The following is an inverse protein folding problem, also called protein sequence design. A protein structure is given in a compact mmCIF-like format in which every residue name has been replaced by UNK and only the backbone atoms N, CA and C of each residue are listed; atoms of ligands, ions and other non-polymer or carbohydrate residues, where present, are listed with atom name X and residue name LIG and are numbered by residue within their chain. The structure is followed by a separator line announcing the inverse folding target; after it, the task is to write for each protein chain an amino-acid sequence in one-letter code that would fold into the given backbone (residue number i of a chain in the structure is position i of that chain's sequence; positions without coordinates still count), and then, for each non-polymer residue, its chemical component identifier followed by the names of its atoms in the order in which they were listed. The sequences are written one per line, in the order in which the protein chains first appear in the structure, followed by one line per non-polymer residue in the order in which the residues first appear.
data_IF_325937798991
#
_entry.id   IF_325937798991
#
_cell.length_a   1.000
_cell.length_b   1.000
_cell.length_c   1.000
_cell.angle_alpha   90.00
_cell.angle_beta   90.00
_cell.angle_gamma   90.00
#
_symmetry.space_group_name_H-M   'P 1'
#
loop_
_entity.id
_entity.type
_entity.pdbx_description
1 polymer ?
#
# COMPACT_ATOMS: atom_id res chain seq x y z
N UNK A 1 12.07 -6.41 13.74
CA UNK A 1 11.06 -6.92 13.21
C UNK A 1 10.39 -6.73 11.99
N UNK A 2 10.27 -5.45 11.08
CA UNK A 2 10.03 -4.98 9.89
C UNK A 2 10.70 -5.92 8.81
N UNK A 3 12.42 -5.36 9.01
CA UNK A 3 13.41 -6.64 8.31
C UNK A 3 13.13 -8.13 8.49
N UNK A 4 12.50 -8.79 9.59
CA UNK A 4 12.07 -9.82 9.58
C UNK A 4 11.09 -10.28 8.81
N UNK A 5 10.02 -9.44 8.58
CA UNK A 5 8.74 -9.32 7.42
C UNK A 5 9.50 -9.27 6.22
N UNK A 6 9.69 -8.15 6.05
CA UNK A 6 10.75 -8.36 4.39
C UNK A 6 11.37 -9.00 4.15
N UNK A 7 12.11 -9.82 4.99
CA UNK A 7 12.78 -11.22 4.46
C UNK A 7 11.90 -12.56 4.18
N UNK A 8 11.11 -12.13 4.96
CA UNK A 8 9.78 -13.38 4.96
C UNK A 8 9.30 -13.45 3.59
N UNK A 9 9.09 -11.85 2.87
CA UNK A 9 8.37 -11.94 1.87
C UNK A 9 9.74 -11.85 0.67
N UNK A 10 10.16 -11.79 0.44
CA UNK A 10 11.27 -12.11 -0.27
C UNK A 10 12.05 -13.57 -0.28
N UNK A 11 11.48 -14.17 0.58
CA UNK A 11 11.91 -15.91 0.44
C UNK A 11 10.58 -16.23 0.11
N UNK A 12 9.28 -15.58 -0.48
CA UNK A 12 8.21 -16.44 -1.10
C UNK A 12 8.36 -17.14 -2.60
N UNK A 13 8.98 -15.95 -3.64
CA UNK A 13 9.47 -16.33 -4.32
C UNK A 13 10.70 -17.75 -5.07
N UNK A 14 11.46 -17.91 -3.47
CA UNK A 14 12.32 -19.00 -3.59
C UNK A 14 11.45 -20.02 -3.26
N UNK A 15 9.97 -20.46 -2.90
CA UNK A 15 9.24 -21.54 -2.99
C UNK A 15 9.12 -21.89 -3.78
N UNK A 16 9.24 -22.85 -4.37
CA UNK A 16 8.94 -23.08 -5.66
C UNK A 16 7.64 -24.26 -5.75
N UNK A 17 7.24 -24.92 -4.60
CA UNK A 17 5.67 -25.45 -4.14
C UNK A 17 4.99 -24.37 -4.09
N UNK A 18 4.96 -22.99 -3.08
CA UNK A 18 3.99 -22.36 -2.87
C UNK A 18 3.61 -21.34 -4.86
N UNK A 19 4.83 -20.94 -5.56
CA UNK A 19 4.48 -20.76 -7.13
C UNK A 19 4.02 -21.65 -7.63
N UNK A 20 3.59 -22.73 -7.66
CA UNK A 20 3.25 -24.00 -8.58
C UNK A 20 1.57 -23.79 -7.88
N UNK A 21 1.57 -24.13 -6.85
CA UNK A 21 0.21 -23.66 -6.13
C UNK A 21 -0.51 -22.85 -6.34
N UNK A 22 -0.43 -21.65 -6.38
CA UNK A 22 -0.83 -20.46 -6.29
C UNK A 22 -0.91 -20.42 -7.71
N UNK A 23 -0.22 -20.79 -9.05
CA UNK A 23 -0.34 -20.67 -10.39
C UNK A 23 0.18 -19.39 -10.76
N UNK A 24 1.38 -18.66 -10.02
CA UNK A 24 1.93 -17.26 -10.23
C UNK A 24 3.52 -17.71 -10.93
N UNK A 25 3.38 -16.80 -12.05
CA UNK A 25 4.84 -16.65 -12.33
C UNK A 25 5.80 -15.97 -11.74
N UNK A 26 7.16 -16.40 -10.92
CA UNK A 26 8.01 -15.87 -10.06
C UNK A 26 8.46 -14.39 -10.48
N UNK A 27 8.16 -13.99 -11.41
CA UNK A 27 8.72 -12.18 -11.74
C UNK A 27 7.53 -12.05 -11.22
N UNK A 28 6.19 -12.13 -11.84
CA UNK A 28 4.89 -11.46 -10.97
C UNK A 28 5.05 -10.94 -10.29
N UNK A 29 5.29 -12.38 -8.84
CA UNK A 29 5.45 -12.03 -7.44
C UNK A 29 6.54 -11.13 -7.02
N UNK A 30 7.86 -11.26 -7.43
CA UNK A 30 8.99 -10.41 -7.24
C UNK A 30 8.44 -9.00 -7.31
N UNK A 31 7.61 -8.31 -8.79
CA UNK A 31 7.54 -7.27 -8.57
C UNK A 31 6.70 -6.85 -7.59
N UNK A 32 5.38 -7.59 -7.26
CA UNK A 32 4.59 -7.45 -6.34
C UNK A 32 4.68 -7.17 -4.89
N UNK A 33 5.86 -7.94 -4.62
CA UNK A 33 6.65 -7.90 -3.43
C UNK A 33 7.33 -6.46 -3.37
N UNK A 34 8.17 -6.18 -4.46
CA UNK A 34 8.82 -5.15 -4.67
C UNK A 34 7.88 -3.94 -4.43
N UNK A 35 6.73 -4.03 -4.75
CA UNK A 35 5.98 -2.41 -4.79
C UNK A 35 5.79 -2.63 -3.31
N UNK A 36 5.06 -3.79 -2.47
CA UNK A 36 4.89 -4.22 -1.06
C UNK A 36 5.88 -2.99 -0.53
N UNK A 37 6.75 -3.69 -0.25
CA UNK A 37 8.03 -3.24 0.32
C UNK A 37 8.14 -1.73 0.25
N UNK A 38 8.55 -1.74 -0.75
CA UNK A 38 8.51 0.21 -1.47
C UNK A 38 7.42 0.62 -0.71
N UNK A 39 6.05 0.62 -1.00
CA UNK A 39 5.11 0.92 -0.19
C UNK A 39 4.97 1.31 1.15
N UNK A 40 5.51 0.31 1.71
CA UNK A 40 5.09 0.21 3.34
C UNK A 40 6.43 1.28 3.79
N UNK A 41 7.85 1.23 3.24
CA UNK A 41 8.28 1.99 3.62
C UNK A 41 7.95 3.41 2.84
N UNK A 42 7.43 3.94 1.72
CA UNK A 42 7.01 5.32 1.75
C UNK A 42 5.75 5.66 2.98
N UNK A 43 4.81 4.86 3.23
CA UNK A 43 3.87 4.96 4.01
C UNK A 43 4.76 5.22 5.77
N UNK A 44 5.89 4.97 6.10
CA UNK A 44 6.21 5.18 7.35
C UNK A 44 5.88 4.51 8.23
N UNK A 45 5.94 3.03 7.66
CA UNK A 45 5.05 2.09 8.66
C UNK A 45 6.00 1.41 9.29
N UNK A 46 7.42 1.72 9.50
CA UNK A 46 8.83 1.54 10.69
C UNK A 46 8.36 2.45 11.52
N UNK A 47 8.35 3.64 11.30
CA UNK A 47 7.63 4.64 11.91
C UNK A 47 6.81 4.49 13.00
N UNK A 48 5.57 4.53 12.73
CA UNK A 48 4.26 3.64 13.04
C UNK A 48 4.97 2.91 13.86
N UNK A 49 5.48 2.24 13.41
CA UNK A 49 5.74 0.99 14.82
C UNK A 49 6.57 1.34 15.45
N UNK A 50 7.54 2.08 15.13
CA UNK A 50 8.57 2.72 16.15
C UNK A 50 7.96 3.25 17.77
N UNK A 51 6.84 4.05 17.20
CA UNK A 51 6.31 5.16 18.00
C UNK A 51 5.22 4.55 18.99
N UNK A 52 4.76 3.34 18.91
CA UNK A 52 3.60 2.60 19.20
C UNK A 52 4.44 1.50 20.16
N UNK A 53 5.40 1.31 19.84
CA UNK A 53 6.70 0.50 20.93
C UNK A 53 6.93 1.68 22.02
N UNK A 54 7.65 2.93 21.71
CA UNK A 54 7.80 3.79 22.83
C UNK A 54 6.83 4.20 23.45
N UNK A 55 5.29 4.54 22.71
CA UNK A 55 4.28 4.33 23.54
C UNK A 55 3.97 4.01 24.63
N UNK A 56 4.05 2.07 24.52
CA UNK A 56 3.85 1.09 25.45
C UNK A 56 5.04 0.47 26.24
N UNK A 57 6.17 1.39 25.93
CA UNK A 57 7.53 1.52 26.90
C UNK A 57 7.15 2.50 27.94
N UNK A 58 6.60 3.56 27.66
CA UNK A 58 6.59 4.94 28.47
C UNK A 58 5.94 4.25 30.07
N UNK A 59 4.53 3.60 29.35
CA UNK A 59 3.69 2.83 30.27
C UNK A 59 4.25 1.51 30.75
N UNK A 60 4.37 1.65 31.87
CA UNK A 60 4.58 0.91 32.94
C UNK A 60 6.07 -0.24 32.82
N UNK A 61 6.48 0.30 34.59
CA UNK A 61 8.07 -0.71 34.49
C UNK A 61 7.33 -2.01 35.30
N UNK A 62 6.23 -2.37 35.16
CA UNK A 62 5.76 -3.62 35.65
C UNK A 62 5.84 -4.69 35.11
N UNK A 63 5.08 -5.28 34.04
CA UNK A 63 4.48 -5.86 32.91
C UNK A 63 5.70 -6.47 31.52
N UNK A 64 6.44 -6.55 31.96
CA UNK A 64 7.88 -6.78 30.59
C UNK A 64 7.54 -8.13 29.93
N UNK A 65 6.55 -9.20 30.35
CA UNK A 65 6.21 -10.17 29.30
C UNK A 65 5.03 -9.86 28.61
N UNK A 66 3.69 -9.09 29.02
CA UNK A 66 2.56 -8.64 28.59
C UNK A 66 2.77 -7.49 27.81
N UNK A 67 3.76 -6.82 27.52
CA UNK A 67 4.90 -5.78 26.84
C UNK A 67 5.05 -6.11 25.31
N UNK A 68 5.63 -7.91 25.36
CA UNK A 68 5.86 -8.45 24.14
C UNK A 68 5.27 -8.98 23.51
N UNK A 69 4.13 -9.54 23.96
CA UNK A 69 2.56 -9.81 23.55
C UNK A 69 1.91 -8.64 23.13
N UNK A 70 1.91 -7.73 23.38
CA UNK A 70 1.25 -6.50 23.14
C UNK A 70 1.64 -5.90 21.73
N UNK A 71 3.27 -6.16 21.50
CA UNK A 71 4.04 -5.20 20.69
C UNK A 71 3.66 -6.30 19.41
N UNK A 72 4.23 -7.37 19.38
CA UNK A 72 3.94 -8.49 18.52
C UNK A 72 2.16 -8.37 18.08
N UNK A 73 1.58 -8.29 19.04
CA UNK A 73 0.24 -8.00 18.54
C UNK A 73 -0.33 -6.66 17.62
N UNK A 74 -0.05 -5.23 18.25
CA UNK A 74 -0.07 -4.34 17.59
C UNK A 74 0.87 -4.19 16.14
N UNK A 75 1.75 -4.73 15.91
CA UNK A 75 2.35 -4.84 14.91
C UNK A 75 2.00 -5.76 13.77
N UNK A 76 1.52 -7.02 14.16
CA UNK A 76 1.08 -7.69 13.03
C UNK A 76 -0.16 -7.08 12.71
N UNK A 77 -0.89 -6.42 13.67
CA UNK A 77 -2.14 -5.89 13.44
C UNK A 77 -1.96 -4.61 12.22
N UNK A 78 -1.09 -3.88 12.19
CA UNK A 78 -0.69 -2.71 11.83
C UNK A 78 0.09 -2.77 9.91
N UNK A 79 0.65 -4.42 9.92
CA UNK A 79 1.80 -5.20 9.11
C UNK A 79 0.19 -5.75 7.66
N UNK A 80 -0.72 -6.35 8.72
CA UNK A 80 -2.07 -6.61 8.26
C UNK A 80 -2.94 -5.88 7.77
N UNK A 81 -3.09 -4.60 8.09
CA UNK A 81 -3.97 -3.61 7.65
C UNK A 81 -3.50 -2.45 6.61
N UNK A 82 -2.26 -2.62 6.37
CA UNK A 82 -1.34 -1.86 5.14
C UNK A 82 -1.60 -3.59 3.84
N UNK A 83 -1.45 -4.78 4.69
CA UNK A 83 -1.62 -5.61 3.34
C UNK A 83 -2.75 -5.57 2.85
N UNK A 84 -3.75 -5.22 3.58
CA UNK A 84 -5.53 -5.24 3.34
C UNK A 84 -5.70 -4.22 2.40
N UNK A 85 -5.30 -3.07 3.02
CA UNK A 85 -5.91 -1.98 2.20
C UNK A 85 -4.57 -0.46 1.41
N UNK A 86 -3.49 -1.41 1.74
CA UNK A 86 -2.39 -0.78 0.69
C UNK A 86 -2.25 0.95 1.09
N UNK A 87 -2.77 1.27 2.22
CA UNK A 87 -2.66 2.29 2.96
C UNK A 87 -3.92 3.38 2.70
N UNK A 88 -4.75 2.86 1.31
CA UNK A 88 -5.83 3.38 0.73
C UNK A 88 -7.19 3.76 1.97
N UNK A 89 -7.08 2.99 2.96
CA UNK A 89 -7.99 3.29 4.36
C UNK A 89 -7.21 4.49 5.36
N UNK A 90 -6.03 5.36 5.04
CA UNK A 90 -5.69 6.27 5.28
C UNK A 90 -6.27 7.44 4.49
N UNK A 91 -6.51 7.66 3.57
CA UNK A 91 -7.14 8.43 3.05
C UNK A 91 -8.15 8.50 3.00
N UNK A 92 -9.11 9.77 2.81
CA UNK A 92 -10.18 10.28 2.68
C UNK A 92 -10.64 9.78 1.75
N UNK A 93 -11.90 9.64 1.58
CA UNK A 93 -12.96 8.65 0.71
C UNK A 93 -13.02 9.42 -0.69
N UNK A 94 -12.56 10.43 -1.10
CA UNK A 94 -13.08 11.38 -2.42
C UNK A 94 -11.23 11.34 -2.71
N UNK A 95 -10.21 10.85 -1.73
CA UNK A 95 -8.99 11.01 -2.51
C UNK A 95 -8.31 9.66 -2.52
N UNK A 96 -9.44 8.29 -2.53
CA UNK A 96 -8.80 7.13 -2.70
C UNK A 96 -9.12 6.50 -4.13
N UNK A 97 -8.64 5.57 -4.34
CA UNK A 97 -8.38 5.42 -6.00
C UNK A 97 -10.03 4.45 -6.23
N UNK A 98 -10.95 5.20 -7.60
CA UNK A 98 -12.05 4.24 -7.63
C UNK A 98 -12.01 2.89 -8.25
N UNK A 99 -12.70 2.54 -7.84
CA UNK A 99 -13.23 0.59 -7.90
C UNK A 99 -13.55 0.86 -9.55
N UNK A 100 -13.05 -0.04 -10.52
CA UNK A 100 -13.41 -0.39 -11.83
C UNK A 100 -14.79 -0.85 -11.92
N UNK A 101 -15.56 -1.39 -10.96
CA UNK A 101 -16.90 -1.92 -10.53
C UNK A 101 -17.56 -1.15 -9.59
N UNK A 102 -19.05 -0.83 -9.83
CA UNK A 102 -19.70 -0.44 -8.85
C UNK A 102 -19.70 1.40 -9.05
N UNK A 103 -19.65 1.79 -10.33
CA UNK A 103 -20.10 3.27 -10.40
C UNK A 103 -18.58 4.05 -10.21
N UNK A 104 -17.64 3.80 -10.10
CA UNK A 104 -16.15 4.37 -9.95
C UNK A 104 -16.39 5.33 -8.35
N UNK A 105 -16.85 4.18 -7.20
CA UNK A 105 -16.63 4.00 -5.96
C UNK A 105 -15.29 4.26 -5.65
N UNK A 106 -14.84 4.80 -4.57
CA UNK A 106 -13.85 4.78 -3.69
C UNK A 106 -13.80 3.47 -3.73
N UNK A 107 -12.15 2.58 -3.89
CA UNK A 107 -11.96 1.14 -3.11
C UNK A 107 -12.09 1.37 -1.20
N UNK A 108 -12.44 0.33 -1.48
CA UNK A 108 -12.60 -0.33 0.01
C UNK A 108 -14.03 0.22 0.51
N UNK A 109 -14.90 1.46 0.38
CA UNK A 109 -15.93 1.93 0.33
C UNK A 109 -16.92 0.90 1.29
N UNK A 110 -17.38 1.15 2.57
CA UNK A 110 -18.00 0.66 3.20
C UNK A 110 -19.37 0.48 2.66
N UNK A 111 -20.48 -0.71 3.20
CA UNK A 111 -21.58 -0.32 2.45
C UNK A 111 -22.21 0.56 2.86
N UNK A 112 -23.68 0.33 2.77
CA UNK A 112 -24.34 1.79 2.75
C UNK A 112 -24.91 1.44 4.31
N UNK A 113 -25.27 2.58 5.46
CA UNK A 113 -25.47 2.16 6.41
C UNK A 113 -27.01 2.25 6.91
N UNK A 114 -27.21 1.10 7.35
CA UNK A 114 -29.28 0.74 7.97
C UNK A 114 -29.00 2.29 8.68
N UNK A 115 -30.37 3.16 8.29
CA UNK A 115 -30.80 3.64 8.80
C UNK A 115 -31.33 3.16 10.21
N UNK A 116 -31.43 3.59 11.59
CA UNK A 116 -31.60 3.75 12.63
C UNK A 116 -32.98 3.42 12.47
N UNK A 117 -33.64 1.93 13.11
CA UNK A 117 -35.11 1.72 13.21
C UNK A 117 -35.89 0.95 11.74
N UNK A 118 -34.56 0.88 11.34
CA UNK A 118 -35.07 0.50 9.37
C UNK A 118 -34.14 -1.12 9.26
N UNK A 119 -35.24 -1.75 8.64
CA UNK A 119 -34.66 -2.91 8.02
C UNK A 119 -33.70 -3.21 6.96
N UNK A 120 -32.08 -3.78 6.84
CA UNK A 120 -31.42 -4.00 5.61
C UNK A 120 -32.26 -3.87 4.50
N UNK A 121 -32.41 -3.51 3.39
CA UNK A 121 -32.63 -3.81 2.15
C UNK A 121 -31.91 -4.91 1.35
N UNK A 122 -32.03 -6.25 1.50
CA UNK A 122 -31.38 -7.22 0.45
C UNK A 122 -31.73 -7.00 -1.29
N UNK A 123 -30.62 -7.23 -2.05
CA UNK A 123 -31.20 -7.23 -3.39
C UNK A 123 -31.26 -8.91 -3.50
N UNK A 124 -32.19 -8.62 -4.66
CA UNK A 124 -32.55 -10.09 -5.12
C UNK A 124 -31.94 -10.72 -5.51
N UNK A 125 -30.18 -10.86 -5.33
CA UNK A 125 -29.25 -10.92 -6.07
C UNK A 125 -27.59 -10.77 -5.20
N UNK A 126 -27.72 -11.95 -4.47
CA UNK A 126 -26.64 -11.30 -3.01
C UNK A 126 -25.24 -11.07 -3.85
N UNK A 127 -24.89 -9.99 -3.04
CA UNK A 127 -23.58 -9.38 -3.22
C UNK A 127 -22.56 -10.45 -2.91
N UNK A 128 -21.24 -10.51 -4.10
CA UNK A 128 -20.15 -11.17 -3.97
C UNK A 128 -19.21 -10.18 -3.57
N UNK A 129 -19.69 -9.36 -2.26
CA UNK A 129 -18.55 -8.93 -1.64
C UNK A 129 -16.56 -9.26 -1.94
N UNK A 130 -16.25 -10.67 -1.42
CA UNK A 130 -14.78 -11.25 -2.07
C UNK A 130 -14.65 -10.87 -3.28
N UNK A 131 -15.62 -10.81 -4.42
CA UNK A 131 -15.05 -10.76 -5.45
C UNK A 131 -14.85 -8.83 -5.78
N UNK A 132 -15.65 -8.02 -5.27
CA UNK A 132 -15.43 -6.68 -5.49
C UNK A 132 -13.74 -6.44 -4.44
N UNK A 133 -13.75 -6.83 -3.36
CA UNK A 133 -12.72 -6.60 -2.33
C UNK A 133 -11.49 -7.39 -3.32
N UNK A 134 -11.00 -8.02 -3.89
CA UNK A 134 -10.44 -7.82 -4.77
C UNK A 134 -10.15 -7.38 -5.91
N UNK A 135 -11.26 -6.92 -6.73
CA UNK A 135 -11.03 -5.85 -7.55
C UNK A 135 -10.40 -4.61 -7.02
N UNK A 136 -11.08 -4.01 -5.74
CA UNK A 136 -10.84 -2.83 -5.44
C UNK A 136 -9.12 -3.11 -4.77
N UNK A 137 -8.95 -3.92 -4.38
CA UNK A 137 -7.41 -4.54 -4.03
C UNK A 137 -6.34 -4.14 -5.09
N UNK A 138 -6.86 -4.92 -6.28
CA UNK A 138 -5.75 -4.19 -7.60
C UNK A 138 -5.69 -2.87 -7.89
N UNK A 139 -6.95 -2.35 -7.76
CA UNK A 139 -7.13 -1.19 -8.32
C UNK A 139 -6.45 -0.17 -7.35
N UNK A 140 -6.27 -0.52 -5.92
CA UNK A 140 -5.45 0.35 -4.74
C UNK A 140 -3.64 -0.59 -4.82
N UNK A 141 -3.77 -1.58 -5.34
CA UNK A 141 -2.17 -1.76 -5.80
C UNK A 141 -1.48 -1.23 -7.25
N UNK A 142 -2.61 -1.36 -8.33
CA UNK A 142 -2.26 -0.31 -9.23
C UNK A 142 -1.77 1.60 -8.85
N UNK A 143 -2.73 2.07 -8.04
CA UNK A 143 -2.75 3.23 -7.72
C UNK A 143 -0.87 3.29 -6.64
N UNK A 144 -0.78 2.55 -5.20
CA UNK A 144 0.59 2.56 -4.71
C UNK A 144 1.81 2.50 -5.62
N UNK A 145 1.67 1.60 -6.72
CA UNK A 145 2.73 1.37 -7.64
C UNK A 145 2.86 2.51 -8.55
N UNK A 146 2.29 3.20 -8.95
CA UNK A 146 2.27 4.39 -9.77
C UNK A 146 3.24 5.49 -8.97
N UNK A 147 2.12 5.37 -7.94
CA UNK A 147 2.68 6.02 -6.53
C UNK A 147 4.34 5.81 -6.11
N UNK A 148 4.67 4.46 -6.19
CA UNK A 148 5.67 3.91 -5.80
C UNK A 148 7.35 4.65 -6.81
N UNK A 149 6.85 4.63 -7.96
CA UNK A 149 7.47 5.09 -9.22
C UNK A 149 8.23 6.61 -9.35
N UNK A 150 7.23 7.42 -8.59
CA UNK A 150 7.84 8.81 -8.50
C UNK A 150 8.22 8.81 -6.67
N UNK A 151 8.46 7.89 -6.11
CA UNK A 151 9.63 7.75 -4.99
C UNK A 151 10.77 7.12 -5.07
N UNK A 152 10.79 6.06 -5.90
CA UNK A 152 12.21 5.36 -6.35
C UNK A 152 12.91 6.42 -6.98
N UNK A 153 12.27 7.26 -7.90
CA UNK A 153 13.08 8.46 -8.81
C UNK A 153 13.75 9.44 -7.48
N UNK A 154 12.45 9.34 -6.67
CA UNK A 154 13.11 10.56 -5.64
C UNK A 154 13.85 9.84 -5.03
N UNK A 155 14.51 9.38 -4.88
CA UNK A 155 15.89 8.56 -3.57
C UNK A 155 16.93 8.36 -4.61
N UNK A 156 16.96 8.08 -5.68
CA UNK A 156 18.27 8.06 -6.71
C UNK A 156 18.24 9.27 -7.32
N UNK A 157 16.97 10.09 -7.72
CA UNK A 157 17.76 11.20 -8.55
C UNK A 157 17.09 12.43 -7.85
N UNK A 158 17.97 13.16 -7.76
CA UNK A 158 17.79 14.50 -6.51
C UNK A 158 16.97 15.41 -7.85
N UNK A 159 16.04 16.45 -7.09
CA UNK A 159 15.56 17.36 -7.51
C UNK A 159 15.87 18.23 -9.28
N UNK A 160 16.98 18.23 -8.66
CA UNK A 160 18.47 18.90 -9.58
C UNK A 160 18.77 18.22 -10.61
N UNK A 161 18.56 17.07 -10.67
CA UNK A 161 18.95 15.80 -11.39
C UNK A 161 17.87 15.22 -12.22
N UNK A 162 16.68 15.67 -11.86
CA UNK A 162 15.37 15.51 -12.33
C UNK A 162 15.16 16.78 -13.20
N UNK A 163 15.21 17.92 -12.82
CA UNK A 163 15.67 18.98 -14.19
C UNK A 163 16.44 18.76 -14.71
N UNK A 164 17.66 18.41 -14.45
CA UNK A 164 18.64 18.29 -15.72
C UNK A 164 18.31 16.96 -17.01
N UNK A 165 17.17 15.92 -16.42
CA UNK A 165 16.51 15.19 -17.22
C UNK A 165 15.84 15.52 -18.04
N UNK A 166 15.11 16.45 -17.48
CA UNK A 166 13.80 16.73 -18.51
C UNK A 166 14.31 17.99 -19.50
N UNK A 167 15.77 18.54 -19.25
CA UNK A 167 16.52 19.57 -20.12
C UNK A 167 17.06 18.76 -21.14
N UNK A 168 17.24 17.18 -20.69
CA UNK A 168 18.13 16.13 -21.58
C UNK A 168 16.99 15.56 -23.04
N UNK A 169 15.88 15.78 -22.28
CA UNK A 169 14.98 14.97 -22.94
C UNK A 169 14.05 16.20 -23.88
N UNK A 170 13.92 17.21 -23.61
CA UNK A 170 13.72 18.35 -24.46
C UNK A 170 14.31 18.42 -25.44
N UNK A 171 16.06 18.31 -25.38
CA UNK A 171 16.82 18.35 -26.38
C UNK A 171 16.73 17.49 -27.97
N UNK A 172 16.58 15.90 -26.88
CA UNK A 172 16.64 14.82 -27.45
C UNK A 172 14.89 15.07 -28.76
N UNK A 173 13.99 15.62 -27.39
CA UNK A 173 12.76 15.53 -28.61
C UNK A 173 12.78 16.45 -29.66
N UNK A 174 13.87 17.54 -29.84
CA UNK A 174 14.22 18.63 -31.03
C UNK A 174 12.95 19.75 -30.36
N UNK A 175 12.84 19.54 -29.29
CA UNK A 175 11.75 21.45 -28.18
C UNK A 175 13.13 22.37 -28.37
N UNK A 176 13.79 22.80 -29.20
CA UNK A 176 14.91 24.36 -29.12
C UNK A 176 14.21 24.40 -27.53
N UNK A 177 15.37 25.14 -26.86
CA UNK A 177 15.23 25.70 -25.78
C UNK A 177 14.13 27.48 -25.66
N UNK A 178 13.71 27.73 -25.35
CA UNK A 178 12.99 28.53 -25.08
C UNK A 178 13.46 30.04 -24.79
N UNK A 179 14.07 31.16 -25.37
CA UNK A 179 15.09 32.12 -24.73
C UNK A 179 13.99 33.05 -23.46
N UNK A 180 13.36 32.86 -23.78
CA UNK A 180 12.71 33.78 -23.00
C UNK A 180 11.64 33.49 -21.11
N UNK A 181 12.06 33.00 -20.47
CA UNK A 181 10.92 33.27 -19.26
C UNK A 181 11.78 34.26 -18.23
N UNK A 182 11.74 34.78 -17.58
CA UNK A 182 12.34 35.89 -16.72
C UNK A 182 12.63 34.75 -15.17
#
# INVERSE_FOLDING_TARGET
MLSYWVGHLKALPEDPHWLRHMGLDKGALEDLIGELITGADRSGLDQALIGLIDSAESQTAAMRSQLAERQVYVTATRINRFVDYLGSDNLPPDDRPRSLVGQQRPVFAPPPPIPPRSMPVLPATPVNFPALYIVDWFEAFRALAIANAGHAAGRDISPEQNARLGQILDRVAGKAPDPQRP
#
